data_IF_425177591594
#
_entry.id   IF_425177591594
#
_cell.length_a   1.000
_cell.length_b   1.000
_cell.length_c   1.000
_cell.angle_alpha   90.00
_cell.angle_beta   90.00
_cell.angle_gamma   90.00
#
_symmetry.space_group_name_H-M   'P 1'
#
loop_
_entity.id
_entity.type
_entity.pdbx_description
1 polymer ?
#
# COMPACT_ATOMS: atom_id res chain seq x y z
N UNK A 1 -13.82 -4.10 -24.87
CA UNK A 1 -13.11 -3.14 -23.91
C UNK A 1 -12.66 -3.77 -22.74
N UNK A 2 -11.63 -4.47 -22.72
CA UNK A 2 -11.30 -4.82 -21.86
C UNK A 2 -10.35 -3.86 -20.32
N UNK A 3 -10.94 -3.93 -19.17
CA UNK A 3 -10.36 -2.67 -17.89
C UNK A 3 -9.37 -3.67 -18.03
N UNK A 4 -8.22 -3.66 -18.01
CA UNK A 4 -7.02 -3.56 -17.47
C UNK A 4 -6.99 -2.93 -16.39
N UNK A 5 -6.67 -3.79 -15.09
CA UNK A 5 -6.13 -2.63 -13.70
C UNK A 5 -5.21 -2.80 -14.00
N UNK A 6 -4.81 -1.50 -13.24
CA UNK A 6 -3.78 -1.34 -13.41
C UNK A 6 -2.10 -1.95 -12.18
N UNK A 7 -2.65 -3.24 -11.50
CA UNK A 7 -2.67 -4.46 -10.89
C UNK A 7 -2.45 -5.84 -11.75
N UNK A 8 -2.89 -5.40 -13.30
CA UNK A 8 -2.89 -6.94 -13.95
C UNK A 8 -1.38 -6.95 -14.80
N UNK A 9 -0.83 -7.83 -13.95
CA UNK A 9 0.30 -8.42 -14.91
C UNK A 9 -0.84 -9.25 -15.93
N UNK A 10 -0.07 -9.21 -17.02
CA UNK A 10 -0.86 -10.15 -18.46
C UNK A 10 -1.12 -11.68 -17.59
N UNK A 11 -2.62 -11.73 -18.15
CA UNK A 11 -2.79 -13.04 -18.20
C UNK A 11 -4.23 -12.91 -16.69
N UNK A 12 -4.54 -11.72 -16.20
CA UNK A 12 -5.04 -11.58 -15.14
C UNK A 12 -4.83 -12.41 -13.57
N UNK A 13 -2.95 -12.36 -14.15
CA UNK A 13 -2.43 -12.35 -12.59
C UNK A 13 -2.25 -10.62 -11.98
N UNK A 14 -3.15 -10.49 -10.89
CA UNK A 14 -2.97 -9.31 -9.99
C UNK A 14 -1.92 -9.63 -9.19
N UNK A 15 -0.83 -8.41 -9.51
CA UNK A 15 0.12 -7.56 -8.66
C UNK A 15 -0.15 -7.40 -7.25
N UNK A 16 -0.04 -7.68 -6.23
CA UNK A 16 -0.49 -6.75 -5.16
C UNK A 16 0.36 -5.45 -4.94
N UNK A 17 -0.28 -4.58 -4.79
CA UNK A 17 0.29 -3.18 -4.96
C UNK A 17 0.59 -2.50 -3.67
N UNK A 18 -0.33 -3.35 -2.98
CA UNK A 18 -0.22 -3.27 -1.21
C UNK A 18 0.99 -3.50 -0.70
N UNK A 19 2.17 -3.23 -0.15
CA UNK A 19 2.85 -3.74 0.80
C UNK A 19 2.45 -4.07 2.07
N UNK A 20 3.11 -5.35 2.81
CA UNK A 20 3.03 -6.02 4.07
C UNK A 20 3.27 -4.37 5.03
N UNK A 21 3.97 -3.92 5.11
CA UNK A 21 4.61 -2.53 6.06
C UNK A 21 3.41 -1.83 5.73
N UNK A 22 2.53 -1.55 4.51
CA UNK A 22 1.40 -0.86 4.54
C UNK A 22 0.25 -1.32 5.40
N UNK A 23 0.60 -2.62 5.43
CA UNK A 23 -0.97 -2.88 6.52
C UNK A 23 -0.08 -2.82 7.90
N UNK A 24 0.96 -2.77 8.65
CA UNK A 24 1.56 -2.49 9.57
C UNK A 24 1.44 -1.99 10.45
N UNK A 25 1.87 -0.45 9.36
CA UNK A 25 1.78 1.07 9.74
C UNK A 25 0.86 1.60 10.69
N UNK A 26 -0.34 1.17 10.33
CA UNK A 26 -1.58 1.42 11.65
C UNK A 26 -1.52 0.56 13.00
N UNK A 27 -0.80 -0.64 12.64
CA UNK A 27 -1.31 -1.71 14.16
C UNK A 27 0.06 -0.85 14.97
N UNK A 28 1.09 -0.35 14.03
CA UNK A 28 2.33 0.15 15.15
C UNK A 28 1.49 1.36 15.50
N UNK A 29 0.91 2.33 15.02
CA UNK A 29 0.28 3.37 15.35
C UNK A 29 -0.95 3.47 16.73
N UNK A 30 -1.60 2.33 16.91
CA UNK A 30 -1.89 2.03 17.76
C UNK A 30 -1.18 1.50 19.12
N UNK A 31 -0.31 0.64 18.38
CA UNK A 31 0.65 0.08 19.29
C UNK A 31 1.79 1.73 19.94
N UNK A 32 1.02 2.88 19.40
CA UNK A 32 1.75 4.11 19.91
C UNK A 32 3.24 4.39 19.31
N UNK A 33 3.75 3.97 18.88
CA UNK A 33 4.63 3.90 17.86
C UNK A 33 5.21 5.20 16.92
N UNK A 34 6.13 6.10 17.60
CA UNK A 34 6.42 7.37 16.78
C UNK A 34 6.52 7.27 15.49
N UNK A 35 6.51 8.22 14.64
CA UNK A 35 7.18 8.10 13.53
C UNK A 35 8.62 7.69 13.04
N UNK A 36 9.45 8.03 13.87
CA UNK A 36 10.95 7.54 13.75
C UNK A 36 11.03 5.67 13.93
N UNK A 37 10.24 5.66 15.16
CA UNK A 37 10.17 3.98 15.30
C UNK A 37 9.33 3.11 14.76
N UNK A 38 8.24 3.63 13.79
CA UNK A 38 7.67 3.35 12.76
C UNK A 38 8.80 2.81 11.40
N UNK A 39 9.83 4.22 11.17
CA UNK A 39 10.88 4.20 10.37
C UNK A 39 11.87 2.81 10.58
N UNK A 40 12.00 2.92 11.73
CA UNK A 40 12.79 1.90 12.07
C UNK A 40 12.43 0.27 12.24
N UNK A 41 11.11 -0.06 12.55
CA UNK A 41 10.50 -1.07 12.25
C UNK A 41 10.09 -1.47 11.06
N UNK A 42 9.67 -0.94 10.07
CA UNK A 42 9.10 -0.53 8.46
C UNK A 42 10.33 0.87 7.62
N UNK A 43 11.35 0.06 7.53
CA UNK A 43 12.18 0.62 6.72
C UNK A 43 11.66 1.08 5.31
N UNK A 44 10.70 -0.23 4.84
CA UNK A 44 10.53 0.26 3.27
C UNK A 44 9.20 1.04 3.36
N UNK A 45 8.72 1.28 4.42
CA UNK A 45 7.24 2.26 4.49
C UNK A 45 7.24 3.50 3.66
N UNK A 46 8.88 4.32 3.39
CA UNK A 46 9.08 4.90 3.16
C UNK A 46 8.66 5.02 1.48
N UNK A 47 8.75 3.93 1.24
CA UNK A 47 8.71 3.27 -0.36
C UNK A 47 7.18 3.21 -0.70
N UNK A 48 6.57 3.38 0.36
CA UNK A 48 5.28 2.23 0.38
C UNK A 48 4.51 3.42 1.24
N UNK A 49 3.72 4.36 0.96
CA UNK A 49 3.30 5.58 2.17
C UNK A 49 1.72 5.33 2.11
N UNK A 50 1.13 4.79 3.23
CA UNK A 50 0.00 4.57 3.49
C UNK A 50 -0.99 4.79 3.00
N UNK A 51 -1.47 6.14 2.10
CA UNK A 51 -2.11 6.89 1.09
C UNK A 51 -2.45 5.97 0.02
N UNK A 52 -1.47 5.12 -0.45
CA UNK A 52 -1.50 4.79 -1.73
C UNK A 52 -2.72 3.67 -2.08
N UNK A 53 -3.27 3.15 -1.70
CA UNK A 53 -4.35 2.36 -1.44
C UNK A 53 -5.62 2.52 -1.26
N UNK A 54 -5.59 4.03 -1.07
CA UNK A 54 -6.73 5.06 -1.49
C UNK A 54 -6.72 5.61 -2.62
N UNK A 55 -5.13 6.01 -3.19
CA UNK A 55 -5.53 6.62 -4.76
C UNK A 55 -5.66 5.45 -5.26
N UNK A 56 -5.55 4.68 -4.99
CA UNK A 56 -5.71 3.42 -6.35
C UNK A 56 -7.38 3.12 -6.11
N UNK A 57 -8.09 2.86 -5.15
CA UNK A 57 -9.54 3.24 -5.22
C UNK A 57 -10.24 4.47 -6.47
N UNK A 58 -9.42 5.36 -5.87
CA UNK A 58 -9.85 6.74 -6.51
C UNK A 58 -9.52 6.79 -7.90
N UNK A 59 -8.56 6.36 -8.25
CA UNK A 59 -7.87 6.34 -9.99
C UNK A 59 -8.95 5.11 -10.77
N UNK A 60 -9.26 4.66 -9.96
CA UNK A 60 -10.35 3.35 -10.73
C UNK A 60 -11.79 3.30 -10.83
N UNK A 61 -12.07 4.77 -10.19
CA UNK A 61 -13.94 5.20 -10.21
C UNK A 61 -14.07 6.32 -11.03
N UNK A 62 -12.62 7.15 -12.06
CA UNK A 62 -12.94 7.88 -12.66
C UNK A 62 -12.57 7.60 -14.36
#
# INVERSE_FOLDING_TARGET
>A
MTRVFAQDADNGRLIPTTSVEQNAEPLGRWFGLTDAELAAALPNLSSFPANAAVQNVLKAKV
#
